data_IF_962520152198
#
_entry.id   IF_962520152198
#
_cell.length_a   1.000
_cell.length_b   1.000
_cell.length_c   1.000
_cell.angle_alpha   90.00
_cell.angle_beta   90.00
_cell.angle_gamma   90.00
#
_symmetry.space_group_name_H-M   'P 1'
#
loop_
_entity.id
_entity.type
_entity.pdbx_description
1 polymer ?
#
# COMPACT_ATOMS: atom_id res chain seq x y z
N UNK A 1 6.79 18.20 1.35
CA UNK A 1 6.98 17.01 0.89
C UNK A 1 5.84 16.66 1.36
N UNK A 2 5.50 15.79 0.13
CA UNK A 2 4.25 14.92 0.91
C UNK A 2 4.83 13.94 0.03
N UNK A 3 4.98 12.35 0.86
CA UNK A 3 4.69 11.36 0.36
C UNK A 3 3.45 10.55 0.47
N UNK A 4 3.27 10.25 -1.17
CA UNK A 4 2.16 9.56 -1.06
C UNK A 4 2.45 7.71 -1.32
N UNK A 5 1.94 6.81 -1.29
CA UNK A 5 2.50 5.40 -1.53
C UNK A 5 0.92 4.40 -1.11
N UNK A 6 0.76 3.60 -2.63
CA UNK A 6 -0.43 2.28 -2.29
C UNK A 6 0.22 1.35 -1.93
N UNK A 7 -0.04 0.31 -1.76
CA UNK A 7 0.34 -1.02 -1.25
C UNK A 7 -0.08 -2.47 -2.12
N UNK A 8 0.90 -2.96 -3.08
CA UNK A 8 1.00 -4.03 -4.10
C UNK A 8 -0.30 -3.45 -5.35
N UNK A 9 -0.27 -1.80 -5.94
CA UNK A 9 -0.60 -1.12 -6.76
C UNK A 9 -0.07 -1.92 -7.87
N UNK A 10 -0.53 -2.50 -8.64
CA UNK A 10 -0.12 -3.03 -10.29
C UNK A 10 -0.94 -1.61 -11.20
N UNK A 11 0.25 -1.20 -12.01
CA UNK A 11 0.72 -0.21 -12.78
C UNK A 11 -0.67 -0.16 -13.57
N UNK A 12 -1.03 -1.34 -14.41
CA UNK A 12 -2.01 -1.55 -15.44
C UNK A 12 -3.63 -1.02 -14.45
N UNK A 13 -3.43 -0.81 -13.17
CA UNK A 13 -4.57 -0.39 -12.62
C UNK A 13 -4.37 1.36 -12.03
N UNK A 14 -3.85 2.17 -13.19
CA UNK A 14 -3.48 3.71 -13.34
C UNK A 14 -3.64 3.91 -14.58
N UNK A 15 -4.38 4.41 -14.59
CA UNK A 15 -4.78 4.91 -16.04
C UNK A 15 -4.00 5.48 -16.95
N UNK A 16 -2.83 6.58 -16.15
CA UNK A 16 -2.08 7.34 -16.65
C UNK A 16 -0.82 6.17 -17.13
N UNK A 17 -1.17 5.24 -16.96
CA UNK A 17 0.02 3.87 -17.62
C UNK A 17 -1.01 3.11 -18.93
N UNK A 18 -2.46 2.93 -18.37
CA UNK A 18 -3.34 1.88 -18.74
C UNK A 18 -4.50 2.75 -18.58
N UNK A 19 -5.04 2.64 -19.54
CA UNK A 19 -6.63 3.34 -19.20
C UNK A 19 -7.58 2.20 -19.40
N UNK A 20 -7.54 0.95 -19.89
CA UNK A 20 -8.53 -0.16 -20.01
C UNK A 20 -8.91 -0.56 -18.69
N UNK A 21 -8.74 -0.81 -17.62
CA UNK A 21 -9.35 -1.29 -16.44
C UNK A 21 -9.76 -0.37 -15.58
N UNK A 22 -9.44 1.03 -15.04
CA UNK A 22 -10.15 1.85 -14.30
C UNK A 22 -9.41 2.88 -14.61
N UNK A 23 -10.43 3.97 -13.98
CA UNK A 23 -9.98 5.59 -14.09
C UNK A 23 -9.38 6.32 -13.00
N UNK A 24 -8.45 6.65 -13.14
CA UNK A 24 -7.68 7.34 -11.94
C UNK A 24 -7.84 8.79 -12.31
N UNK A 25 -8.60 9.69 -12.46
CA UNK A 25 -8.36 11.32 -12.86
C UNK A 25 -7.08 11.99 -11.54
N UNK A 26 -7.35 11.59 -10.49
CA UNK A 26 -6.51 12.45 -9.20
C UNK A 26 -5.19 12.20 -9.26
N UNK A 27 -4.72 10.90 -9.81
CA UNK A 27 -3.51 10.24 -9.90
C UNK A 27 -2.55 10.79 -11.06
N UNK A 28 -3.63 10.93 -12.60
CA UNK A 28 -3.35 11.19 -13.58
C UNK A 28 -3.21 12.55 -13.86
N UNK A 29 -3.61 13.14 -12.74
CA UNK A 29 -3.53 14.73 -12.53
C UNK A 29 -1.75 15.06 -12.64
N UNK A 30 -1.51 14.47 -11.09
CA UNK A 30 0.00 14.14 -10.52
C UNK A 30 0.55 14.32 -11.96
N UNK A 31 0.19 13.05 -12.98
CA UNK A 31 1.37 12.13 -14.36
C UNK A 31 1.27 13.70 -14.81
N UNK A 32 0.13 14.18 -15.00
CA UNK A 32 -0.11 15.77 -16.12
C UNK A 32 0.80 16.47 -15.99
N UNK A 33 0.41 17.45 -14.92
CA UNK A 33 1.09 17.84 -14.23
C UNK A 33 2.29 17.96 -13.76
N UNK A 34 2.88 16.91 -13.16
CA UNK A 34 4.44 16.99 -12.93
C UNK A 34 5.09 15.80 -13.89
N UNK A 35 5.82 15.01 -13.11
CA UNK A 35 6.67 13.68 -13.96
C UNK A 35 5.90 12.45 -14.22
N UNK A 36 5.50 11.47 -15.28
CA UNK A 36 5.32 9.77 -15.30
C UNK A 36 6.90 9.54 -15.51
N UNK A 37 7.01 8.59 -14.16
CA UNK A 37 8.20 7.68 -14.83
C UNK A 37 7.49 6.51 -15.06
N UNK A 38 8.21 6.33 -16.95
CA UNK A 38 7.95 4.39 -17.41
C UNK A 38 9.03 3.47 -17.14
N UNK A 39 9.90 3.70 -16.31
CA UNK A 39 10.92 2.89 -15.73
C UNK A 39 11.46 2.95 -14.45
N UNK A 40 10.10 3.03 -13.86
CA UNK A 40 10.86 2.58 -12.21
C UNK A 40 11.02 1.17 -11.73
N UNK A 41 11.93 1.06 -10.86
CA UNK A 41 12.51 -0.33 -10.00
C UNK A 41 12.16 -0.08 -8.98
N UNK A 42 11.69 -1.31 -8.14
CA UNK A 42 12.16 -1.62 -7.15
C UNK A 42 12.73 -2.92 -6.45
N UNK A 43 14.07 -2.32 -5.24
CA UNK A 43 14.91 -3.31 -5.29
C UNK A 43 15.28 -4.36 -4.34
N UNK A 44 13.49 -4.38 -3.80
CA UNK A 44 12.72 -5.91 -2.98
C UNK A 44 11.47 -5.60 -3.31
N UNK A 45 10.94 -6.03 -3.79
CA UNK A 45 9.17 -6.31 -4.15
C UNK A 45 8.59 -7.00 -2.61
N UNK A 46 8.64 -6.34 -1.51
CA UNK A 46 7.97 -7.13 -0.69
C UNK A 46 7.65 -6.18 0.13
N UNK A 47 6.91 -5.75 0.88
CA UNK A 47 5.85 -4.49 1.54
C UNK A 47 6.89 -4.12 2.40
N UNK A 48 7.24 -4.69 3.73
CA UNK A 48 8.73 -3.93 4.76
C UNK A 48 10.00 -3.66 4.22
N UNK A 49 10.80 -4.70 3.35
CA UNK A 49 11.65 -4.79 3.06
C UNK A 49 11.87 -3.45 1.91
N UNK A 50 10.66 -3.18 1.08
CA UNK A 50 10.73 -1.81 0.15
C UNK A 50 10.81 -0.62 0.81
N UNK A 51 9.92 -0.61 1.80
CA UNK A 51 9.32 0.09 3.02
C UNK A 51 10.88 1.25 3.65
N UNK A 52 11.52 -0.59 4.46
CA UNK A 52 12.94 -0.06 4.43
C UNK A 52 14.21 0.64 3.40
N UNK A 53 14.11 0.19 2.59
CA UNK A 53 14.72 0.73 1.42
C UNK A 53 14.45 2.35 0.90
N UNK A 54 13.16 2.86 0.92
CA UNK A 54 12.92 3.99 0.79
C UNK A 54 13.20 4.58 2.13
N UNK A 55 13.19 4.17 3.75
CA UNK A 55 13.36 5.00 4.21
C UNK A 55 14.48 5.18 5.05
N UNK A 56 15.64 4.23 4.41
CA UNK A 56 16.99 4.24 4.61
C UNK A 56 18.26 4.67 3.35
N UNK A 57 17.52 4.62 2.32
CA UNK A 57 17.85 4.84 1.00
C UNK A 57 18.94 3.55 1.30
N UNK A 58 19.04 2.25 1.40
CA UNK A 58 20.00 1.51 1.44
C UNK A 58 19.36 0.11 0.97
N UNK A 59 19.84 -0.78 0.03
CA UNK A 59 19.64 -1.87 -0.13
C UNK A 59 19.38 -2.79 0.73
N UNK A 60 18.45 -4.02 0.58
CA UNK A 60 17.82 -4.44 1.85
C UNK A 60 18.88 -5.61 2.58
N UNK A 61 19.60 -6.22 1.70
CA UNK A 61 21.14 -6.80 2.48
C UNK A 61 22.06 -5.83 3.68
N UNK A 62 22.31 -4.31 3.24
CA UNK A 62 22.39 -3.55 3.72
C UNK A 62 21.98 -3.17 5.26
N UNK A 63 20.02 -2.44 4.67
CA UNK A 63 19.58 -2.55 5.71
C UNK A 63 19.08 -3.96 6.87
N UNK A 64 19.40 -4.90 6.28
CA UNK A 64 19.00 -5.78 7.02
C UNK A 64 17.51 -6.29 6.90
N UNK A 65 16.58 -5.55 6.43
CA UNK A 65 15.13 -5.96 6.28
C UNK A 65 14.87 -6.80 5.08
N UNK A 66 14.89 -8.28 5.31
CA UNK A 66 14.78 -8.95 3.81
C UNK A 66 13.36 -9.48 3.92
N UNK A 67 12.57 -9.71 4.49
CA UNK A 67 11.74 -10.14 4.89
C UNK A 67 10.59 -9.35 5.30
N UNK A 68 9.13 -9.60 5.41
CA UNK A 68 8.10 -9.47 6.44
C UNK A 68 8.31 -9.79 8.00
N UNK A 69 9.07 -10.94 8.06
CA UNK A 69 9.18 -11.38 9.90
C UNK A 69 10.08 -10.62 10.55
N UNK A 70 11.34 -10.27 10.17
CA UNK A 70 11.81 -10.02 10.80
C UNK A 70 12.10 -8.32 11.18
N UNK A 71 12.48 -7.94 12.67
CA UNK A 71 11.69 -6.33 13.03
C UNK A 71 13.37 -5.30 12.32
N UNK A 72 12.56 -4.63 11.59
CA UNK A 72 13.59 -3.26 11.20
C UNK A 72 14.57 -2.71 12.23
N UNK A 73 15.70 -2.74 12.25
CA UNK A 73 16.87 -2.37 13.16
C UNK A 73 16.71 -0.90 12.76
N UNK A 74 16.13 -0.55 14.31
CA UNK A 74 15.61 0.91 13.84
C UNK A 74 16.73 1.79 14.57
N UNK A 75 17.93 1.23 15.14
CA UNK A 75 19.21 1.99 15.30
C UNK A 75 20.03 2.62 14.18
N UNK A 76 19.17 2.63 12.89
CA UNK A 76 20.07 3.11 11.18
C UNK A 76 19.28 4.22 11.46
N UNK A 77 20.04 4.99 10.67
CA UNK A 77 19.25 6.78 10.21
C UNK A 77 18.33 6.35 8.99
N UNK A 78 17.23 7.20 8.87
CA UNK A 78 16.42 7.32 7.76
C UNK A 78 16.26 8.87 7.74
N UNK A 79 15.84 9.56 6.36
CA UNK A 79 15.20 9.97 5.92
C UNK A 79 14.32 11.18 6.63
N UNK A 80 13.28 10.64 7.46
CA UNK A 80 12.88 11.59 8.38
C UNK A 80 13.24 12.23 9.34
N UNK A 81 13.99 11.16 9.91
CA UNK A 81 15.48 11.82 10.91
C UNK A 81 16.17 12.89 10.49
N UNK A 82 16.77 13.14 9.03
CA UNK A 82 17.69 13.84 8.73
C UNK A 82 16.54 15.39 8.47
N UNK A 83 15.26 14.99 8.00
CA UNK A 83 14.31 16.52 7.72
C UNK A 83 14.15 16.57 8.74
N UNK A 84 13.69 16.11 10.07
CA UNK A 84 13.14 16.50 11.21
C UNK A 84 14.48 17.09 11.99
N UNK A 85 15.93 17.05 11.51
CA UNK A 85 17.13 17.63 12.26
C UNK A 85 17.01 18.72 11.29
N UNK A 86 16.78 18.97 10.14
CA UNK A 86 16.93 20.11 9.53
C UNK A 86 15.11 21.49 9.34
N UNK A 87 14.54 20.81 10.58
CA UNK A 87 13.48 21.90 10.86
C UNK A 87 12.30 21.56 10.19
N UNK A 88 11.81 20.39 9.65
CA UNK A 88 10.96 20.01 8.92
C UNK A 88 10.30 19.48 10.36
N UNK A 89 8.90 19.42 10.33
CA UNK A 89 7.34 19.43 10.86
C UNK A 89 7.51 18.18 10.13
N UNK A 90 7.38 16.53 10.70
CA UNK A 90 6.82 15.49 9.94
C UNK A 90 6.02 14.73 10.68
N UNK A 91 5.07 14.02 9.78
CA UNK A 91 3.99 13.26 9.98
C UNK A 91 4.42 11.63 9.23
N UNK A 92 3.79 10.74 9.74
CA UNK A 92 2.95 9.73 9.04
C UNK A 92 1.98 8.72 9.57
N UNK A 93 0.77 8.62 8.58
CA UNK A 93 -0.10 8.07 8.89
C UNK A 93 -0.15 6.79 8.12
N UNK A 94 -0.76 5.63 8.60
CA UNK A 94 -0.89 3.92 7.80
C UNK A 94 -0.31 3.78 7.77
N UNK A 95 0.11 2.73 6.68
CA UNK A 95 1.32 1.50 7.22
C UNK A 95 2.37 1.84 6.49
N UNK A 96 2.91 0.97 7.95
CA UNK A 96 4.47 0.89 7.96
C UNK A 96 5.24 -0.56 7.49
N UNK A 97 4.48 -1.24 8.56
CA UNK A 97 5.21 -2.59 8.48
C UNK A 97 6.83 -3.10 8.81
N UNK A 98 6.96 -2.26 10.50
CA UNK A 98 7.86 -2.62 10.56
C UNK A 98 8.18 -3.26 11.95
N UNK A 99 6.82 -3.28 12.57
CA UNK A 99 7.40 -4.02 14.27
C UNK A 99 7.68 -3.19 15.03
N UNK A 100 8.06 -1.91 15.12
CA UNK A 100 8.53 -1.07 16.22
C UNK A 100 7.77 0.22 15.52
N UNK A 101 7.68 1.37 16.44
CA UNK A 101 7.12 2.84 15.71
C UNK A 101 8.71 3.05 14.90
N UNK A 102 7.75 4.04 14.30
CA UNK A 102 8.64 5.08 13.52
C UNK A 102 9.33 5.97 14.00
N UNK A 103 10.85 6.43 13.40
CA UNK A 103 11.53 6.83 13.86
C UNK A 103 11.97 8.50 13.12
N UNK A 104 11.85 9.53 13.91
CA UNK A 104 12.06 11.06 12.92
C UNK A 104 10.15 11.32 12.29
N UNK A 105 9.49 11.43 13.38
CA UNK A 105 8.22 11.91 13.33
C UNK A 105 8.10 12.32 14.51
N UNK A 106 7.26 13.97 14.19
CA UNK A 106 6.70 14.82 15.26
C UNK A 106 5.19 13.52 15.85
N UNK A 107 4.48 13.31 14.63
CA UNK A 107 2.99 12.60 14.93
C UNK A 107 2.88 11.60 14.35
N UNK A 108 2.59 10.60 14.41
CA UNK A 108 1.98 8.83 13.81
C UNK A 108 0.64 8.73 14.27
N UNK A 109 0.08 7.80 13.06
CA UNK A 109 -1.08 6.95 13.16
C UNK A 109 -0.43 5.71 12.63
N UNK A 110 0.12 4.68 12.56
CA UNK A 110 0.41 3.52 11.61
C UNK A 110 -0.26 2.22 12.13
N UNK A 111 -0.67 1.84 11.19
CA UNK A 111 -1.81 0.47 11.00
C UNK A 111 -0.16 -0.96 11.91
N UNK A 112 -0.78 -1.99 12.60
CA UNK A 112 0.00 -2.81 13.19
C UNK A 112 0.16 -3.65 12.20
N UNK A 113 1.20 -4.09 11.38
CA UNK A 113 1.69 -5.34 10.75
C UNK A 113 0.83 -4.82 9.90
N UNK A 114 -0.23 -5.49 8.74
CA UNK A 114 -0.90 -5.80 7.77
C UNK A 114 -1.97 -4.20 7.72
N UNK A 115 -2.42 -4.10 8.97
CA UNK A 115 -3.73 -3.88 9.27
C UNK A 115 -5.16 -4.46 8.85
N UNK A 116 -6.29 -3.51 9.33
CA UNK A 116 -7.51 -4.14 8.97
C UNK A 116 -8.33 -3.06 8.09
N UNK A 117 -8.74 -3.34 7.07
CA UNK A 117 -9.92 -2.89 6.18
C UNK A 117 -11.19 -1.94 6.84
N UNK A 118 -11.69 -2.33 7.79
CA UNK A 118 -12.55 -1.97 8.42
C UNK A 118 -12.32 -2.25 10.11
N UNK A 119 -12.46 -0.97 10.85
CA UNK A 119 -12.25 -0.13 11.91
C UNK A 119 -11.02 -0.41 12.75
N UNK A 120 -9.85 -0.53 11.39
CA UNK A 120 -7.98 -0.56 11.77
C UNK A 120 -8.13 0.04 13.36
N UNK A 121 -7.09 -0.89 14.09
CA UNK A 121 -6.46 -0.10 15.25
C UNK A 121 -5.25 0.20 14.16
N UNK A 122 -4.78 1.86 15.24
CA UNK A 122 -3.65 2.68 14.66
C UNK A 122 -2.92 2.70 15.98
N UNK A 123 -1.28 2.25 16.06
CA UNK A 123 -0.01 2.40 17.06
C UNK A 123 -0.13 3.92 16.85
N UNK A 124 -0.27 4.71 17.95
CA UNK A 124 0.04 6.05 18.04
C UNK A 124 1.25 6.57 18.87
N UNK A 125 1.78 7.79 18.80
CA UNK A 125 2.88 8.47 19.51
C UNK A 125 2.21 8.76 20.63
N UNK A 126 1.61 8.75 21.20
CA UNK A 126 1.44 8.65 22.60
C UNK A 126 0.34 7.47 23.01
N UNK A 127 -0.51 7.39 21.89
CA UNK A 127 -1.68 6.12 22.30
C UNK A 127 -1.83 5.08 21.24
N UNK A 128 -2.35 4.19 21.64
CA UNK A 128 -3.05 3.47 19.99
C UNK A 128 -4.40 3.40 20.84
N UNK A 129 -4.99 3.29 19.14
CA UNK A 129 -6.47 3.59 18.95
C UNK A 129 -7.12 2.75 18.02
N UNK A 130 -8.20 2.43 18.23
CA UNK A 130 -9.09 2.19 17.24
C UNK A 130 -10.07 3.11 16.92
N UNK A 131 -10.31 3.20 15.50
CA UNK A 131 -10.87 4.22 14.64
C UNK A 131 -12.22 3.69 13.75
N UNK A 132 -13.36 3.64 14.08
CA UNK A 132 -14.18 3.02 13.28
C UNK A 132 -14.35 3.45 11.50
N UNK A 133 -14.81 2.88 10.40
CA UNK A 133 -15.16 3.09 9.41
C UNK A 133 -13.58 2.06 8.45
N UNK A 134 -13.60 2.95 7.18
CA UNK A 134 -12.99 2.38 6.27
C UNK A 134 -11.57 3.04 6.13
N UNK A 135 -10.79 1.68 6.06
CA UNK A 135 -8.83 2.74 6.22
C UNK A 135 -8.83 3.55 5.51
N UNK A 136 -9.02 3.16 4.05
CA UNK A 136 -8.25 4.30 3.30
C UNK A 136 -9.52 5.62 3.60
N UNK A 137 -10.65 6.06 3.78
CA UNK A 137 -11.14 7.31 3.93
C UNK A 137 -10.11 7.76 5.90
N UNK A 138 -9.93 6.63 6.39
CA UNK A 138 -9.51 7.05 7.94
C UNK A 138 -8.31 8.00 7.68
N UNK A 139 -7.45 7.22 7.09
CA UNK A 139 -5.79 7.81 6.64
C UNK A 139 -6.12 8.39 5.89
N UNK A 140 -6.68 8.90 5.07
CA UNK A 140 -7.28 10.78 4.39
C UNK A 140 -7.47 11.15 5.20
N UNK A 141 -8.73 11.22 5.89
CA UNK A 141 -9.17 12.21 7.17
C UNK A 141 -7.84 12.51 8.09
N UNK A 142 -7.28 11.73 8.59
CA UNK A 142 -6.07 11.66 9.79
C UNK A 142 -4.99 12.89 8.62
N UNK A 143 -4.65 12.40 7.52
CA UNK A 143 -3.56 13.31 6.69
C UNK A 143 -4.04 14.72 6.67
N UNK A 144 -5.24 14.65 6.11
CA UNK A 144 -6.51 15.87 6.16
C UNK A 144 -6.48 16.65 7.13
N UNK A 145 -6.95 16.19 8.38
CA UNK A 145 -6.87 16.68 9.67
C UNK A 145 -5.45 17.65 9.77
N UNK A 146 -4.85 16.31 9.82
CA UNK A 146 -3.20 17.35 10.45
C UNK A 146 -2.77 18.14 9.28
N UNK A 147 -2.75 18.58 8.22
CA UNK A 147 -2.96 19.46 7.21
C UNK A 147 -3.63 20.85 7.65
N UNK A 148 -4.97 20.41 7.96
CA UNK A 148 -5.60 21.70 8.46
C UNK A 148 -5.26 22.42 10.40
N UNK A 149 -4.91 21.34 10.77
CA UNK A 149 -5.42 22.04 12.39
C UNK A 149 -4.23 21.23 13.18
N UNK A 150 -3.43 20.57 12.33
CA UNK A 150 -2.17 20.57 13.70
C UNK A 150 -0.49 21.33 12.98
N UNK A 151 -0.73 20.96 11.30
CA UNK A 151 0.80 21.42 10.52
C UNK A 151 1.28 23.14 11.29
N UNK A 152 2.15 23.23 11.42
CA UNK A 152 2.72 24.71 11.80
C UNK A 152 3.02 25.20 10.50
N UNK A 153 2.20 26.53 9.92
CA UNK A 153 2.67 26.53 8.68
C UNK A 153 4.14 27.69 8.63
N UNK A 154 4.44 27.89 9.42
CA UNK A 154 6.34 28.58 9.84
C UNK A 154 6.71 27.84 9.03
N UNK A 155 7.13 26.37 9.00
CA UNK A 155 7.85 25.40 8.85
C UNK A 155 7.74 24.59 7.52
N UNK A 156 8.75 24.16 6.55
CA UNK A 156 8.32 23.01 5.66
C UNK A 156 7.62 21.63 6.45
N UNK A 157 7.74 20.96 5.61
CA UNK A 157 6.95 19.83 6.54
C UNK A 157 7.70 18.10 5.31
N UNK A 158 7.27 17.08 5.76
CA UNK A 158 7.37 16.24 5.48
C UNK A 158 6.21 15.21 5.92
N UNK A 159 5.09 14.94 4.77
CA UNK A 159 3.95 14.19 5.29
C UNK A 159 4.53 12.79 4.44
N UNK A 160 4.49 11.57 5.32
CA UNK A 160 4.20 10.18 4.51
C UNK A 160 2.63 9.60 4.62
N UNK A 161 2.01 9.31 3.51
CA UNK A 161 0.94 9.11 3.28
C UNK A 161 1.06 7.64 3.07
N UNK A 162 0.19 6.83 3.52
CA UNK A 162 0.92 5.06 3.08
C UNK A 162 -0.19 4.68 2.85
N UNK A 163 -1.04 4.41 2.23
CA UNK A 163 -1.92 3.52 2.41
C UNK A 163 -1.76 2.01 2.34
N UNK A 164 -3.02 1.34 2.88
CA UNK A 164 -2.52 -0.06 2.99
C UNK A 164 -4.04 -0.62 1.33
N UNK A 165 -4.46 -0.22 1.28
CA UNK A 165 -5.29 0.17 -0.20
C UNK A 165 -4.14 -0.34 -1.11
N UNK A 166 -4.60 -1.06 -2.62
CA UNK A 166 -5.39 -2.55 -2.86
C UNK A 166 -4.55 -3.59 -2.58
N UNK A 167 -3.67 -3.63 -1.58
CA UNK A 167 -3.28 -4.64 -0.51
C UNK A 167 -4.59 -6.12 -0.37
N UNK A 168 -3.71 -7.22 -0.65
CA UNK A 168 -4.88 -8.26 -0.24
C UNK A 168 -5.44 -8.09 1.60
N UNK A 169 -6.07 -8.61 1.89
CA UNK A 169 -7.78 -9.30 1.53
C UNK A 169 -8.25 -7.64 0.60
N UNK A 170 -8.53 -7.86 -0.55
CA UNK A 170 -9.12 -6.86 -1.48
C UNK A 170 -10.95 -6.66 -1.01
N UNK A 171 -10.63 -5.78 0.09
CA UNK A 171 -12.08 -5.41 0.75
C UNK A 171 -12.20 -3.98 0.23
N UNK A 172 -13.23 -3.93 -1.14
CA UNK A 172 -13.48 -2.40 -0.97
C UNK A 172 -14.38 -1.81 -0.22
N UNK A 173 -14.22 -0.55 -0.42
CA UNK A 173 -15.53 -0.07 0.35
C UNK A 173 -16.85 0.02 -0.47
N UNK A 174 -18.03 -0.19 0.42
CA UNK A 174 -19.08 -0.56 0.15
C UNK A 174 -19.71 0.19 -1.29
N UNK A 175 -19.81 1.50 -1.40
CA UNK A 175 -20.28 2.75 -2.00
C UNK A 175 -18.94 2.09 -3.78
N UNK A 176 -17.65 1.75 -3.44
CA UNK A 176 -16.66 1.61 -4.56
C UNK A 176 -16.82 -0.47 -5.19
N UNK A 177 -17.48 -0.86 -4.22
CA UNK A 177 -18.43 -2.44 -4.44
C UNK A 177 -19.69 -2.44 -5.24
N UNK A 178 -20.24 -1.20 -5.12
CA UNK A 178 -21.29 -1.55 -6.08
C UNK A 178 -21.66 -0.53 -7.44
N UNK A 179 -20.29 0.18 -7.74
CA UNK A 179 -20.06 0.47 -8.39
C UNK A 179 -19.42 -0.21 -9.38
N UNK A 180 -18.46 -1.31 -8.84
CA UNK A 180 -17.43 -2.50 -9.80
C UNK A 180 -18.54 -3.63 -10.11
N UNK A 181 -19.55 -3.75 -9.21
CA UNK A 181 -20.33 -4.74 -9.09
C UNK A 181 -21.07 -5.02 -10.62
N UNK A 182 -20.95 -6.17 -10.90
CA UNK A 182 -21.54 -7.07 -12.32
C UNK A 182 -20.43 -6.42 -13.24
N UNK A 183 -19.17 -5.69 -13.46
CA UNK A 183 -18.43 -5.12 -14.30
C UNK A 183 -17.48 -6.11 -14.73
N UNK A 184 -17.12 -6.72 -16.22
CA UNK A 184 -15.88 -7.40 -16.43
C UNK A 184 -15.15 -6.61 -16.56
N UNK A 185 -13.92 -7.84 -16.15
CA UNK A 185 -12.72 -7.29 -16.46
C UNK A 185 -11.76 -8.39 -17.58
N UNK A 186 -10.97 -7.69 -18.64
CA UNK A 186 -10.60 -8.42 -19.05
C UNK A 186 -9.46 -9.29 -18.40
N UNK A 187 -9.02 -11.00 -18.48
CA UNK A 187 -7.95 -11.86 -18.00
C UNK A 187 -7.15 -11.68 -19.30
N UNK A 188 -5.96 -11.38 -18.28
CA UNK A 188 -4.55 -11.45 -18.93
C UNK A 188 -4.21 -13.18 -19.61
N UNK A 189 -3.86 -13.39 -20.81
CA UNK A 189 -3.05 -14.28 -21.13
C UNK A 189 -2.43 -14.95 -20.17
N UNK A 190 -2.06 -14.81 -19.32
CA UNK A 190 -0.82 -15.51 -18.41
C UNK A 190 -1.43 -15.52 -16.79
N UNK A 191 -2.96 -15.37 -16.78
CA UNK A 191 -3.97 -15.71 -15.09
C UNK A 191 -3.06 -17.10 -14.72
N UNK A 192 -3.18 -17.82 -15.99
CA UNK A 192 -2.84 -19.36 -15.51
C UNK A 192 -1.92 -20.08 -16.00
N UNK A 193 -0.30 -18.97 -16.42
CA UNK A 193 0.83 -19.64 -16.72
C UNK A 193 1.42 -20.51 -15.78
N UNK A 194 2.06 -21.53 -16.84
CA UNK A 194 2.48 -22.65 -15.99
C UNK A 194 4.22 -22.35 -15.36
N UNK A 195 4.28 -20.73 -16.09
CA UNK A 195 6.10 -20.29 -15.98
C UNK A 195 7.10 -21.55 -16.42
N UNK A 196 6.78 -22.28 -17.30
CA UNK A 196 7.86 -22.88 -17.96
C UNK A 196 8.81 -22.64 -18.59
N UNK A 197 8.68 -21.41 -19.13
CA UNK A 197 9.62 -20.73 -19.83
C UNK A 197 10.31 -19.80 -18.47
N UNK A 198 10.07 -19.52 -17.33
CA UNK A 198 10.78 -19.06 -16.25
C UNK A 198 12.19 -19.87 -15.49
N UNK A 199 12.42 -19.13 -14.49
CA UNK A 199 13.35 -19.35 -13.77
C UNK A 199 12.73 -20.32 -12.63
N UNK A 200 13.67 -21.21 -11.69
CA UNK A 200 13.55 -21.88 -10.87
C UNK A 200 12.35 -20.75 -9.52
N UNK A 201 12.63 -19.44 -9.13
CA UNK A 201 11.77 -19.31 -8.36
C UNK A 201 10.85 -18.67 -8.65
N UNK A 202 10.61 -18.42 -9.75
CA UNK A 202 9.26 -17.66 -10.61
C UNK A 202 8.20 -19.39 -10.00
N UNK A 203 8.57 -20.09 -10.33
CA UNK A 203 8.01 -21.65 -10.61
C UNK A 203 7.79 -21.76 -9.42
N UNK A 204 8.34 -21.95 -7.99
CA UNK A 204 8.48 -22.33 -6.78
C UNK A 204 7.69 -20.67 -5.40
N UNK A 205 7.12 -20.00 -6.62
CA UNK A 205 6.52 -18.84 -6.01
C UNK A 205 4.89 -19.13 -5.67
N UNK A 206 5.06 -19.05 -4.21
CA UNK A 206 3.93 -19.29 -3.57
C UNK A 206 2.40 -18.46 -3.66
N UNK A 207 2.19 -17.12 -4.46
CA UNK A 207 1.16 -16.34 -4.32
C UNK A 207 0.44 -16.99 -5.77
N UNK A 208 0.27 -17.80 -6.28
CA UNK A 208 -0.61 -18.26 -7.50
C UNK A 208 -1.65 -18.56 -6.97
N UNK A 209 -2.68 -17.80 -7.92
CA UNK A 209 -4.22 -18.00 -8.07
C UNK A 209 -4.96 -19.34 -7.56
N UNK A 210 -4.43 -20.42 -8.26
CA UNK A 210 -4.83 -21.70 -8.09
C UNK A 210 -4.65 -22.56 -6.76
N UNK A 211 -3.59 -22.21 -6.45
CA UNK A 211 -3.15 -23.46 -5.23
C UNK A 211 -3.27 -22.65 -3.71
N UNK A 212 -2.88 -21.09 -3.92
CA UNK A 212 -2.31 -20.11 -2.54
C UNK A 212 -3.34 -18.88 -2.30
N UNK A 213 -3.95 -18.54 -3.16
CA UNK A 213 -5.56 -17.46 -3.04
C UNK A 213 -6.54 -18.48 -2.47
N UNK A 214 -7.09 -17.73 -1.20
CA UNK A 214 -7.97 -18.32 -0.65
C UNK A 214 -9.48 -17.49 -1.31
N UNK A 215 -10.97 -18.13 -1.21
CA UNK A 215 -11.67 -17.65 -1.43
C UNK A 215 -12.66 -16.64 -0.85
N UNK A 216 -12.11 -16.59 0.48
CA UNK A 216 -12.49 -15.72 1.61
C UNK A 216 -11.67 -14.41 1.99
N UNK A 217 -10.57 -14.45 1.76
CA UNK A 217 -9.31 -13.61 2.03
C UNK A 217 -8.92 -12.90 0.83
N UNK A 218 -8.99 -13.48 -0.49
CA UNK A 218 -8.26 -12.65 -1.56
C UNK A 218 -9.24 -12.63 -2.36
N UNK A 219 -10.82 -12.89 -2.12
CA UNK A 219 -11.90 -12.71 -2.85
C UNK A 219 -11.76 -13.11 -4.61
N UNK A 220 -10.85 -14.60 -4.36
CA UNK A 220 -10.51 -15.36 -5.51
C UNK A 220 -11.70 -15.29 -6.49
N UNK A 221 -12.95 -15.46 -6.53
CA UNK A 221 -14.64 -15.41 -7.05
C UNK A 221 -14.13 -13.92 -8.16
N UNK A 222 -13.73 -12.88 -7.30
CA UNK A 222 -13.90 -11.80 -8.13
C UNK A 222 -11.85 -11.73 -9.12
N UNK A 223 -11.65 -12.56 -8.76
CA UNK A 223 -10.25 -12.82 -9.65
C UNK A 223 -10.54 -13.50 -10.87
N UNK A 224 -11.18 -14.89 -10.46
CA UNK A 224 -11.63 -16.21 -11.35
C UNK A 224 -12.76 -15.45 -12.31
N UNK A 225 -13.85 -15.04 -11.68
CA UNK A 225 -14.98 -14.53 -12.29
C UNK A 225 -15.25 -12.97 -12.23
N UNK A 226 -15.49 -12.19 -13.45
CA UNK A 226 -15.85 -10.64 -13.36
C UNK A 226 -16.62 -10.76 -12.70
N UNK A 227 -17.80 -11.74 -12.66
CA UNK A 227 -19.34 -11.24 -11.52
C UNK A 227 -19.54 -12.71 -11.07
N UNK A 228 -20.05 -12.67 -9.78
CA UNK A 228 -20.23 -13.78 -9.12
C UNK A 228 -21.83 -14.92 -10.19
N UNK A 229 -21.05 -15.62 -10.67
CA UNK A 229 -22.22 -16.56 -11.67
C UNK A 229 -23.27 -16.64 -10.39
N UNK A 230 -24.44 -16.79 -11.18
CA UNK A 230 -25.56 -17.12 -9.85
C UNK A 230 -25.75 -18.85 -9.50
N UNK A 231 -24.44 -20.01 -10.65
CA UNK A 231 -24.02 -21.30 -10.49
C UNK A 231 -22.91 -21.44 -8.90
N UNK A 232 -22.08 -19.90 -8.52
CA UNK A 232 -21.54 -20.02 -7.40
C UNK A 232 -22.13 -20.24 -6.50
N UNK A 233 -23.48 -20.21 -5.53
CA UNK A 233 -24.31 -20.24 -4.82
C UNK A 233 -24.98 -20.90 -4.77
N UNK A 234 -24.57 -22.44 -6.17
CA UNK A 234 -25.98 -23.63 -6.35
C UNK A 234 -24.90 -25.03 -5.64
N UNK A 235 -23.69 -24.79 -4.55
CA UNK A 235 -22.83 -25.56 -4.41
C UNK A 235 -22.68 -25.43 -2.89
#
# INVERSE_FOLDING_TARGET
ILFIMSDDHAYQAISAYDDKLIQTPNIDRIAKEGMLFNNACVTNSICAPSRAVILTGKHSHINGKIDNKSKFDDSQITFPQLFQKAGYQTAMFGKLHFGNNPKGFDDFLILPGQGNYINPQFLGKEKDTIIKGYVTDIITDLTLNWFKNKRDTSKPFLMMYLHKAPHRPWWPSTDKFAEFYGKEFPEPETLFDDYSGMGKAAKSAEMNILNHMQYMHDSKVCLLYTSPSPRDFEA
#
